data_IF_341336504496
#
_entry.id   IF_341336504496
#
_cell.length_a   1.000
_cell.length_b   1.000
_cell.length_c   1.000
_cell.angle_alpha   90.00
_cell.angle_beta   90.00
_cell.angle_gamma   90.00
#
_symmetry.space_group_name_H-M   'P 1'
#
loop_
_entity.id
_entity.type
_entity.pdbx_description
1 polymer ?
#
# COMPACT_ATOMS: atom_id res chain seq x y z
N UNK A 1 -10.00 3.34 44.88
CA UNK A 1 -10.50 1.68 44.37
C UNK A 1 -10.64 1.47 43.12
N UNK A 2 -10.17 1.04 42.66
CA UNK A 2 -10.17 0.29 40.64
C UNK A 2 -9.62 1.18 39.95
N UNK A 3 -8.83 0.99 38.97
CA UNK A 3 -7.55 -0.35 38.98
C UNK A 3 -8.03 0.59 37.21
N UNK A 4 -6.20 0.13 36.65
CA UNK A 4 -5.28 0.95 35.44
C UNK A 4 -5.76 -0.74 34.74
N UNK A 5 -5.65 0.14 33.19
CA UNK A 5 -5.52 -0.77 31.92
C UNK A 5 -4.45 -0.17 31.46
N UNK A 6 -3.66 -0.60 31.54
CA UNK A 6 -2.56 0.34 30.45
C UNK A 6 -2.88 -0.20 29.17
N UNK A 7 -3.26 0.51 27.78
CA UNK A 7 -3.35 0.52 26.37
C UNK A 7 -1.76 0.22 25.97
N UNK A 8 -1.37 -1.08 25.87
CA UNK A 8 0.28 -1.27 25.36
C UNK A 8 0.30 -0.23 24.09
N UNK A 9 1.37 0.77 23.85
CA UNK A 9 1.47 1.42 22.71
C UNK A 9 2.45 0.80 21.83
N UNK A 10 1.89 0.33 21.15
CA UNK A 10 2.45 -0.14 19.92
C UNK A 10 3.24 1.05 19.20
N UNK A 11 4.90 1.03 19.48
CA UNK A 11 5.24 2.59 18.76
C UNK A 11 6.00 2.02 17.38
N UNK A 12 5.20 2.51 16.46
CA UNK A 12 5.13 2.42 15.02
C UNK A 12 6.31 3.81 14.63
N UNK A 13 7.44 3.49 14.76
CA UNK A 13 8.33 4.73 14.41
C UNK A 13 8.63 4.98 13.41
N UNK A 14 7.96 6.84 12.45
CA UNK A 14 7.83 7.46 11.53
C UNK A 14 9.44 7.12 10.64
N UNK A 15 9.13 6.74 9.66
CA UNK A 15 10.61 6.26 8.63
C UNK A 15 11.17 7.48 7.96
N UNK A 16 10.96 9.06 8.49
CA UNK A 16 11.24 9.98 7.64
C UNK A 16 12.38 10.53 7.79
N UNK A 17 13.60 9.95 8.37
CA UNK A 17 14.63 10.19 8.69
C UNK A 17 16.02 9.28 7.68
N UNK A 18 15.62 9.00 6.79
CA UNK A 18 17.13 8.50 6.03
C UNK A 18 17.44 8.92 4.65
N UNK A 19 16.94 10.21 3.99
CA UNK A 19 17.17 10.93 2.76
C UNK A 19 18.20 11.82 3.21
N UNK A 20 19.08 12.28 3.56
CA UNK A 20 20.32 13.14 4.12
C UNK A 20 21.90 12.63 4.20
N UNK A 21 22.60 12.39 3.69
CA UNK A 21 24.10 12.31 3.78
C UNK A 21 24.24 11.43 2.29
N UNK A 22 25.21 11.89 1.33
CA UNK A 22 25.97 12.80 1.09
C UNK A 22 27.10 12.43 0.08
N UNK A 23 26.94 13.25 -1.51
CA UNK A 23 28.10 13.46 -2.53
C UNK A 23 28.87 12.91 -2.44
N UNK A 24 29.73 11.99 -2.99
CA UNK A 24 31.22 12.05 -2.68
C UNK A 24 31.26 11.18 -3.56
N UNK A 25 31.99 11.62 -4.96
CA UNK A 25 32.97 10.40 -6.01
C UNK A 25 34.23 10.18 -5.47
N UNK A 26 34.74 8.63 -5.86
CA UNK A 26 36.58 8.53 -5.82
C UNK A 26 36.74 8.48 -6.82
N UNK A 27 37.47 9.71 -7.27
CA UNK A 27 38.68 8.94 -8.34
C UNK A 27 38.79 7.79 -8.72
N UNK A 28 39.16 7.51 -9.87
CA UNK A 28 39.38 6.41 -10.66
C UNK A 28 40.91 6.19 -11.33
N UNK A 29 42.27 5.96 -10.40
CA UNK A 29 43.20 5.27 -10.87
C UNK A 29 44.17 4.37 -9.99
N UNK A 30 44.04 2.96 -10.43
CA UNK A 30 45.14 2.05 -10.11
C UNK A 30 44.90 1.15 -10.40
N UNK A 31 45.65 -0.06 -11.47
CA UNK A 31 45.17 -1.46 -11.49
C UNK A 31 46.24 -2.42 -10.80
N UNK A 32 45.05 -3.03 -10.25
CA UNK A 32 45.51 -4.50 -9.75
C UNK A 32 44.47 -6.00 -9.44
N UNK A 33 45.29 -7.28 -10.32
CA UNK A 33 44.45 -8.04 -10.24
C UNK A 33 44.16 -8.77 -8.51
N UNK A 34 43.29 -9.26 -7.89
CA UNK A 34 42.29 -10.35 -7.50
C UNK A 34 41.56 -10.22 -7.06
N UNK A 35 40.46 -11.18 -7.52
CA UNK A 35 39.55 -12.04 -6.56
C UNK A 35 38.19 -11.20 -5.39
N UNK A 36 37.38 -10.90 -5.79
CA UNK A 36 36.65 -10.77 -4.61
C UNK A 36 35.40 -10.72 -5.17
N UNK A 37 34.39 -11.79 -4.51
CA UNK A 37 32.95 -11.35 -4.02
C UNK A 37 32.08 -10.90 -4.95
N UNK A 38 30.72 -12.19 -4.94
CA UNK A 38 29.67 -11.87 -6.07
C UNK A 38 28.88 -10.64 -5.75
N UNK A 39 28.59 -9.75 -6.70
CA UNK A 39 27.55 -8.79 -6.72
C UNK A 39 26.55 -9.33 -6.11
N UNK A 40 25.88 -9.18 -4.98
CA UNK A 40 24.49 -9.02 -4.95
C UNK A 40 24.06 -7.80 -5.27
N UNK A 41 23.05 -7.77 -6.28
CA UNK A 41 22.59 -6.35 -5.95
C UNK A 41 22.17 -6.27 -5.12
N UNK A 42 22.14 -4.51 -5.03
CA UNK A 42 22.05 -3.67 -4.14
C UNK A 42 20.37 -3.70 -3.33
N UNK A 43 20.40 -4.40 -2.20
CA UNK A 43 18.90 -4.81 -1.82
C UNK A 43 18.81 -3.46 -1.56
N UNK A 44 17.75 -2.98 -2.58
CA UNK A 44 16.46 -1.83 -2.33
C UNK A 44 15.82 -2.06 -1.02
N UNK A 45 15.87 -1.62 0.33
CA UNK A 45 15.08 -1.40 0.93
C UNK A 45 13.68 -2.01 1.28
N UNK A 46 13.30 -3.49 1.26
CA UNK A 46 11.92 -3.50 0.61
C UNK A 46 11.24 -3.17 1.70
N UNK A 47 10.12 -1.77 0.74
CA UNK A 47 9.31 -1.48 1.75
C UNK A 47 8.51 -2.19 2.78
N UNK A 48 8.83 -2.78 2.99
CA UNK A 48 8.36 -4.22 4.16
C UNK A 48 7.17 -3.50 5.40
N UNK A 49 6.45 -2.97 4.18
CA UNK A 49 4.94 -3.17 5.27
C UNK A 49 4.21 -3.90 5.30
N UNK A 50 3.38 -4.19 6.78
CA UNK A 50 2.76 -5.29 6.82
C UNK A 50 0.76 -4.72 6.93
N UNK A 51 0.84 -3.67 6.61
CA UNK A 51 -0.41 -2.91 6.53
C UNK A 51 -0.77 -3.03 4.63
N UNK A 52 -2.34 -3.32 5.04
CA UNK A 52 -3.27 -3.03 3.61
C UNK A 52 -4.27 -2.27 3.52
N UNK A 53 -3.84 -1.27 2.48
CA UNK A 53 -5.37 0.07 2.56
C UNK A 53 -6.49 -0.80 1.43
N UNK A 54 -7.13 -1.22 1.75
CA UNK A 54 -8.52 -1.44 0.95
C UNK A 54 -9.68 -0.24 0.55
N UNK A 55 -10.10 -0.30 -0.63
CA UNK A 55 -11.13 0.65 -0.95
C UNK A 55 -12.64 0.33 -1.78
N UNK A 56 -12.96 -1.05 -1.67
CA UNK A 56 -13.66 -1.64 -2.63
C UNK A 56 -14.17 -2.79 -2.00
N UNK A 57 -14.60 -3.93 -2.69
CA UNK A 57 -15.36 -4.96 -2.48
C UNK A 57 -14.77 -5.96 -1.16
N UNK A 58 -13.18 -5.89 -1.22
CA UNK A 58 -12.20 -6.53 0.36
C UNK A 58 -12.57 -5.42 1.95
N UNK A 59 -13.35 -4.35 1.70
CA UNK A 59 -13.83 -3.69 2.50
C UNK A 59 -15.11 -4.58 3.67
N UNK A 60 -15.43 -3.96 4.80
CA UNK A 60 -16.21 -4.75 5.87
C UNK A 60 -17.52 -4.61 5.10
N UNK A 61 -18.41 -5.55 4.88
CA UNK A 61 -19.38 -6.08 4.11
C UNK A 61 -19.20 -6.20 2.60
N UNK A 62 -18.48 -6.13 2.55
CA UNK A 62 -18.12 -6.42 0.87
C UNK A 62 -18.55 -7.60 0.24
N UNK A 63 -18.48 -8.09 -0.89
CA UNK A 63 -18.80 -8.92 -1.51
C UNK A 63 -17.40 -10.14 -1.02
N UNK A 64 -16.00 -9.09 -1.04
CA UNK A 64 -15.15 -10.36 -1.04
C UNK A 64 -14.11 -10.34 -0.11
N UNK A 65 -14.77 -9.78 1.59
CA UNK A 65 -13.98 -9.60 3.08
C UNK A 65 -13.55 -10.84 3.45
N UNK A 66 -14.50 -11.70 3.06
CA UNK A 66 -14.20 -13.38 3.16
C UNK A 66 -12.57 -13.59 2.79
N UNK A 67 -12.22 -12.67 2.28
CA UNK A 67 -10.61 -13.11 1.29
C UNK A 67 -9.72 -12.60 2.52
N UNK A 68 -10.27 -11.34 3.10
CA UNK A 68 -9.34 -11.28 4.24
C UNK A 68 -9.42 -11.64 5.33
N UNK A 69 -10.35 -12.32 5.53
CA UNK A 69 -10.49 -12.70 7.03
C UNK A 69 -9.99 -14.16 7.02
N UNK A 70 -9.93 -14.77 5.28
CA UNK A 70 -8.80 -16.15 5.28
C UNK A 70 -7.59 -15.98 5.57
N UNK A 71 -7.34 -14.98 4.90
CA UNK A 71 -5.73 -14.36 5.74
C UNK A 71 -5.67 -13.93 6.88
N UNK A 72 -6.44 -13.82 7.84
CA UNK A 72 -6.09 -13.83 9.50
C UNK A 72 -5.95 -12.00 9.52
N UNK A 73 -6.31 -11.03 8.64
CA UNK A 73 -6.12 -9.84 8.29
C UNK A 73 -6.39 -8.87 9.53
N UNK A 74 -6.45 -8.36 10.73
CA UNK A 74 -6.64 -7.53 11.32
C UNK A 74 -7.04 -5.71 11.56
N UNK A 75 -8.14 -5.58 11.68
CA UNK A 75 -8.43 -4.51 11.06
C UNK A 75 -8.09 -3.21 11.92
N UNK A 76 -7.53 -2.47 11.08
CA UNK A 76 -6.78 -1.17 12.21
C UNK A 76 -7.42 0.39 12.24
N UNK A 77 -8.54 0.39 11.13
CA UNK A 77 -9.19 1.96 10.85
C UNK A 77 -9.43 1.93 9.68
N UNK A 78 -10.52 2.84 9.87
CA UNK A 78 -10.96 3.48 8.32
C UNK A 78 -9.66 5.08 8.24
N UNK A 79 -9.84 5.02 7.15
CA UNK A 79 -9.11 6.20 6.41
C UNK A 79 -8.70 6.44 4.94
N UNK A 80 -7.90 7.27 4.19
CA UNK A 80 -8.26 8.15 3.06
C UNK A 80 -6.62 7.98 2.53
N UNK A 81 -6.57 8.19 1.49
CA UNK A 81 -5.45 8.76 0.59
C UNK A 81 -5.70 9.44 -1.00
N UNK A 82 -5.11 9.81 -0.75
CA UNK A 82 -5.15 11.33 -2.61
C UNK A 82 -5.39 10.15 -3.37
N UNK A 83 -6.13 10.49 -4.02
CA UNK A 83 -6.78 9.91 -5.06
C UNK A 83 -8.12 9.98 -6.01
N UNK A 84 -8.42 10.00 -7.06
CA UNK A 84 -10.02 9.36 -7.66
C UNK A 84 -10.33 8.04 -7.83
N UNK A 85 -11.31 7.70 -7.33
CA UNK A 85 -12.69 6.62 -7.35
C UNK A 85 -13.41 6.55 -8.70
N UNK A 86 -13.11 5.47 -9.38
CA UNK A 86 -13.94 5.18 -10.24
C UNK A 86 -14.75 3.68 -10.32
N UNK A 87 -16.04 3.99 -10.81
CA UNK A 87 -17.00 2.47 -10.84
C UNK A 87 -16.79 1.69 -11.93
N UNK A 88 -15.81 0.54 -12.01
CA UNK A 88 -16.09 -0.40 -13.12
C UNK A 88 -16.80 -1.55 -13.09
N UNK A 89 -18.00 -1.23 -12.49
CA UNK A 89 -19.40 -1.79 -12.68
C UNK A 89 -19.08 -2.56 -11.48
N UNK A 90 -18.21 -4.01 -11.38
CA UNK A 90 -19.19 -5.15 -10.72
C UNK A 90 -17.84 -4.63 -9.11
N UNK A 91 -16.89 -3.90 -9.33
CA UNK A 91 -16.00 -3.63 -8.32
C UNK A 91 -15.10 -2.12 -8.99
N UNK A 92 -14.59 -1.02 -7.80
CA UNK A 92 -14.45 -0.06 -8.03
C UNK A 92 -12.41 -0.06 -8.37
N UNK A 93 -11.98 0.96 -9.15
CA UNK A 93 -10.65 1.24 -8.88
C UNK A 93 -10.19 2.34 -9.04
N UNK A 94 -9.01 2.94 -8.27
CA UNK A 94 -8.88 3.73 -7.79
C UNK A 94 -7.38 4.67 -8.55
N UNK A 95 -7.55 5.68 -8.87
CA UNK A 95 -6.02 6.42 -9.49
C UNK A 95 -5.54 7.16 -8.80
N UNK A 96 -4.12 6.82 -8.90
CA UNK A 96 -3.18 8.69 -7.78
C UNK A 96 -3.62 9.56 -8.56
N UNK A 97 -4.20 11.02 -8.05
CA UNK A 97 -4.21 11.86 -8.02
C UNK A 97 -3.21 12.96 -7.61
N UNK A 98 -3.14 13.94 -8.82
CA UNK A 98 -2.11 14.85 -8.23
C UNK A 98 -2.95 16.23 -7.60
N UNK A 99 -4.13 16.06 -7.70
CA UNK A 99 -4.85 17.03 -6.89
C UNK A 99 -4.99 16.20 -5.49
N UNK A 100 -4.92 17.67 -4.44
CA UNK A 100 -4.95 17.15 -3.05
C UNK A 100 -6.80 17.50 -2.63
N UNK A 101 -6.87 17.24 -3.29
CA UNK A 101 -8.50 17.72 -3.33
C UNK A 101 -9.36 16.01 -3.18
N UNK A 102 -8.77 15.21 -4.05
CA UNK A 102 -9.31 14.12 -4.39
C UNK A 102 -8.87 13.22 -3.58
N UNK A 103 -9.89 12.42 -3.07
CA UNK A 103 -9.44 11.70 -1.81
C UNK A 103 -9.99 9.76 -1.90
N UNK A 104 -9.50 8.90 -1.88
CA UNK A 104 -10.30 7.80 -2.12
C UNK A 104 -10.59 7.45 -0.61
N UNK A 105 -11.66 6.85 0.22
CA UNK A 105 -11.98 6.33 1.25
C UNK A 105 -11.48 4.96 1.52
N UNK A 106 -10.98 4.60 2.36
CA UNK A 106 -11.25 2.92 2.64
C UNK A 106 -10.46 2.43 4.00
N UNK A 107 -10.41 0.85 4.16
CA UNK A 107 -9.82 0.81 5.22
C UNK A 107 -8.32 -0.02 5.17
N UNK A 108 -7.67 -0.03 6.66
CA UNK A 108 -6.37 -0.41 6.88
C UNK A 108 -6.37 -1.76 7.32
N UNK A 109 -6.05 -2.46 7.04
CA UNK A 109 -5.75 -3.53 7.85
C UNK A 109 -4.43 -4.88 7.91
N UNK A 110 -3.80 -5.11 8.80
CA UNK A 110 -2.91 -5.26 9.38
C UNK A 110 -2.78 -7.34 8.75
N UNK A 111 -1.49 -7.46 7.99
CA UNK A 111 -1.46 -8.54 7.65
C UNK A 111 -0.20 -9.48 8.64
N UNK A 112 -0.89 -10.39 9.14
CA UNK A 112 0.25 -11.32 10.06
C UNK A 112 1.37 -12.09 9.14
N UNK A 113 0.65 -12.20 7.89
CA UNK A 113 1.97 -12.79 6.79
C UNK A 113 1.79 -12.32 5.74
N UNK A 114 2.31 -11.22 5.90
CA UNK A 114 2.41 -10.38 4.61
C UNK A 114 2.78 -10.88 3.20
N UNK A 115 3.89 -11.60 3.25
CA UNK A 115 4.43 -12.02 1.36
C UNK A 115 3.07 -13.08 1.03
N UNK A 116 2.48 -14.30 1.79
CA UNK A 116 1.37 -15.00 1.71
C UNK A 116 0.46 -14.04 1.20
N UNK A 117 0.01 -13.09 2.07
CA UNK A 117 -1.30 -12.73 1.92
C UNK A 117 -1.42 -11.54 0.29
N UNK A 118 0.12 -11.32 0.29
CA UNK A 118 0.34 -10.33 -0.69
C UNK A 118 0.24 -11.25 -2.30
N UNK A 119 0.68 -12.20 -2.22
CA UNK A 119 1.07 -13.29 -3.36
C UNK A 119 -0.85 -13.04 -3.47
N UNK A 120 -1.67 -14.00 -1.90
CA UNK A 120 -2.79 -14.31 -2.65
C UNK A 120 -3.76 -13.28 -3.34
N UNK A 121 -3.35 -12.08 -2.64
CA UNK A 121 -4.27 -10.69 -3.17
C UNK A 121 -3.47 -9.95 -4.92
N UNK A 122 -2.32 -10.56 -4.97
CA UNK A 122 -1.58 -10.38 -6.49
C UNK A 122 -2.72 -11.08 -7.23
N UNK A 123 -2.36 -12.24 -6.75
CA UNK A 123 -3.70 -13.67 -7.80
C UNK A 123 -4.74 -12.88 -8.00
N UNK A 124 -5.37 -12.53 -7.11
CA UNK A 124 -6.91 -12.41 -7.36
C UNK A 124 -7.23 -11.15 -7.97
N UNK A 125 -6.15 -9.76 -7.94
CA UNK A 125 -6.19 -8.87 -8.46
C UNK A 125 -5.85 -8.40 -9.67
N UNK A 126 -5.19 -9.77 -10.40
CA UNK A 126 -4.40 -10.28 -11.83
C UNK A 126 -2.68 -9.44 -11.74
N UNK A 127 -2.41 -8.95 -10.54
CA UNK A 127 -0.67 -8.56 -10.73
C UNK A 127 -0.03 -9.68 -11.11
N UNK A 128 0.69 -9.20 -11.81
CA UNK A 128 1.78 -10.69 -11.97
C UNK A 128 3.09 -9.50 -12.46
N UNK A 129 4.03 -10.52 -11.84
CA UNK A 129 5.82 -10.06 -12.09
C UNK A 129 5.95 -9.41 -13.54
N UNK A 130 5.28 -9.73 -14.60
CA UNK A 130 6.06 -8.98 -16.15
C UNK A 130 4.53 -8.24 -16.37
N UNK A 131 4.52 -6.93 -16.00
CA UNK A 131 3.10 -6.77 -16.21
C UNK A 131 3.00 -4.90 -16.98
N UNK A 132 2.93 -4.46 -18.15
CA UNK A 132 2.47 -3.32 -18.37
C UNK A 132 1.58 -4.07 -19.06
N UNK A 133 0.38 -4.97 -18.57
CA UNK A 133 -0.75 -5.53 -19.04
C UNK A 133 -2.04 -5.76 -17.46
N UNK A 134 -1.30 -5.53 -16.30
CA UNK A 134 -1.77 -5.66 -15.55
C UNK A 134 -2.94 -4.24 -15.04
N UNK A 135 -3.81 -4.58 -14.60
CA UNK A 135 -5.40 -4.22 -14.53
C UNK A 135 -4.65 -3.09 -13.37
N UNK A 136 -4.21 -3.26 -12.33
CA UNK A 136 -3.60 -2.99 -11.20
C UNK A 136 -2.33 -2.97 -11.06
N UNK A 137 -1.59 -2.07 -9.94
CA UNK A 137 -0.12 -2.08 -10.05
C UNK A 137 -0.52 -1.93 -8.49
N UNK A 138 0.26 -3.19 -7.95
CA UNK A 138 0.70 -3.04 -5.77
C UNK A 138 2.00 -1.65 -5.90
N UNK A 139 1.47 -0.82 -4.77
CA UNK A 139 2.41 0.09 -4.14
C UNK A 139 2.01 0.43 -2.94
N UNK A 140 3.38 0.65 -1.91
CA UNK A 140 2.97 1.26 -0.46
C UNK A 140 2.90 2.68 -1.21
N UNK A 141 1.54 3.02 -0.07
CA UNK A 141 1.38 4.44 -0.09
C UNK A 141 1.09 4.96 1.31
N UNK A 142 1.38 6.29 1.77
CA UNK A 142 0.79 6.98 2.92
C UNK A 142 -0.71 7.43 3.06
N UNK A 143 -1.34 6.52 3.82
CA UNK A 143 -2.65 6.39 4.50
C UNK A 143 -3.07 7.14 5.43
N UNK A 144 -3.83 8.45 5.62
CA UNK A 144 -4.29 9.52 6.85
C UNK A 144 -5.56 8.46 7.00
N UNK A 145 -5.43 7.66 8.75
CA UNK A 145 -6.41 7.66 9.23
C UNK A 145 -7.69 8.50 9.76
N UNK A 146 -8.87 8.08 10.29
CA UNK A 146 -9.72 9.37 10.81
C UNK A 146 -9.13 9.87 11.86
N UNK A 147 -8.18 9.47 13.00
CA UNK A 147 -7.29 10.13 13.65
C UNK A 147 -6.45 11.18 13.13
N UNK A 148 -5.95 11.17 11.91
CA UNK A 148 -5.12 12.33 11.91
C UNK A 148 -3.97 11.20 11.75
N UNK A 149 -3.78 9.97 12.26
CA UNK A 149 -2.49 8.99 12.41
C UNK A 149 -1.76 9.34 10.99
N UNK A 150 -0.52 9.11 10.01
CA UNK A 150 0.24 8.80 8.35
C UNK A 150 0.35 7.29 9.09
N UNK A 151 -0.44 6.34 8.19
CA UNK A 151 0.71 4.98 8.09
C UNK A 151 1.17 4.95 6.39
N UNK A 152 1.85 4.09 6.36
CA UNK A 152 2.28 3.65 5.24
C UNK A 152 1.70 2.18 4.58
N UNK A 153 0.93 2.02 3.62
CA UNK A 153 0.12 0.58 3.48
C UNK A 153 0.32 0.20 2.07
N UNK A 154 0.54 -0.91 2.09
CA UNK A 154 0.11 -1.34 0.56
C UNK A 154 -1.16 -1.15 -0.01
N UNK A 155 -1.30 -0.69 -1.22
CA UNK A 155 -2.96 -0.34 -2.14
C UNK A 155 -2.38 -0.68 -3.49
N UNK A 156 -3.92 -1.29 -4.10
CA UNK A 156 -4.10 -1.77 -5.55
C UNK A 156 -4.46 -0.58 -6.15
N UNK A 157 -3.21 0.49 -7.22
CA UNK A 157 -3.56 1.18 -8.06
C UNK A 157 -3.84 0.74 -9.23
N UNK A 158 -5.40 1.96 -9.95
CA UNK A 158 -5.15 1.25 -11.56
C UNK A 158 -3.65 1.76 -11.85
N UNK A 159 -3.85 0.74 -13.21
CA UNK A 159 -2.56 1.19 -13.84
C UNK A 159 -2.87 2.12 -15.05
N UNK A 160 -3.73 2.61 -15.30
CA UNK A 160 -4.95 3.28 -16.65
C UNK A 160 -5.96 4.24 -15.91
N UNK A 161 -6.23 5.14 -16.63
CA UNK A 161 -7.19 5.50 -16.45
C UNK A 161 -7.87 5.10 -17.60
N UNK A 162 -9.19 4.65 -17.00
CA UNK A 162 -10.38 4.32 -17.99
C UNK A 162 -11.36 5.30 -18.74
N UNK A 163 -11.49 4.22 -20.10
CA UNK A 163 -11.98 5.70 -21.22
C UNK A 163 -13.31 5.98 -20.94
N UNK A 164 -14.20 5.24 -20.07
CA UNK A 164 -15.30 5.78 -20.36
C UNK A 164 -16.55 4.98 -19.00
N UNK A 165 -16.17 5.39 -18.03
CA UNK A 165 -15.88 5.19 -16.50
C UNK A 165 -17.17 6.08 -15.61
N UNK A 166 -17.86 6.17 -14.87
CA UNK A 166 -18.21 7.13 -13.76
C UNK A 166 -17.11 7.16 -12.67
N UNK A 167 -16.98 8.56 -12.61
CA UNK A 167 -16.32 8.79 -11.40
C UNK A 167 -17.07 8.99 -9.93
N UNK A 168 -16.47 8.16 -8.69
CA UNK A 168 -17.19 8.37 -7.47
C UNK A 168 -16.84 9.93 -7.07
N UNK A 169 -17.45 10.84 -6.94
CA UNK A 169 -17.32 11.91 -6.73
C UNK A 169 -16.92 12.16 -4.91
N UNK A 170 -17.97 10.79 -4.66
CA UNK A 170 -17.67 10.89 -2.87
C UNK A 170 -16.11 10.39 -2.68
N UNK A 171 -15.36 9.45 -3.43
CA UNK A 171 -14.36 8.81 -2.94
C UNK A 171 -14.54 7.69 -2.13
N UNK A 172 -16.08 7.49 -1.76
CA UNK A 172 -16.18 6.57 -1.05
C UNK A 172 -17.37 5.54 -2.21
N UNK A 173 -16.83 3.96 -1.97
CA UNK A 173 -17.29 2.74 -2.35
C UNK A 173 -18.53 2.75 -2.24
N UNK A 174 -18.85 2.59 -0.86
CA UNK A 174 -20.20 2.55 -0.47
C UNK A 174 -21.20 3.36 -0.39
N UNK A 175 -20.96 4.72 -1.15
CA UNK A 175 -21.62 5.96 -1.32
C UNK A 175 -21.86 5.93 -2.86
N UNK A 176 -21.68 4.95 -3.51
CA UNK A 176 -21.41 5.13 -5.08
C UNK A 176 -22.70 5.63 -6.03
#
# INVERSE_FOLDING_TARGET
MKSELGVSRFGVRSLAECCKLTDSEPDNSELGLSLVAGLTPLSVPACHSSLLFVYGTLRRGGERYSLLERLGAAYVGKGSVAGELYDLGAYPGALKSRSKSARVVGEVYHLPDTTQALRSLDEYEGVFDSSAASLYAREITQVTLENGERLDAWIYWLSRAPQRVRRIESGDYARR
#
